data_IF_688910482116
#
_entry.id   IF_688910482116
#
_cell.length_a   1.000
_cell.length_b   1.000
_cell.length_c   1.000
_cell.angle_alpha   90.00
_cell.angle_beta   90.00
_cell.angle_gamma   90.00
#
_symmetry.space_group_name_H-M   'P 1'
#
loop_
_entity.id
_entity.type
_entity.pdbx_description
1 polymer ?
#
# COMPACT_ATOMS: atom_id res chain seq x y z
N UNK A 1 9.05 6.14 -42.89
CA UNK A 1 7.43 6.17 -41.93
C UNK A 1 7.59 5.25 -40.62
N UNK A 2 7.16 5.98 -39.47
CA UNK A 2 7.52 5.09 -38.11
C UNK A 2 6.65 4.17 -38.00
N UNK A 3 6.24 2.93 -37.91
CA UNK A 3 4.97 2.14 -38.21
C UNK A 3 3.77 2.50 -37.10
N UNK A 4 2.66 1.74 -37.53
CA UNK A 4 1.79 2.33 -35.77
C UNK A 4 1.73 1.33 -35.40
N UNK A 5 0.93 1.57 -34.39
CA UNK A 5 0.96 0.66 -33.30
C UNK A 5 -0.43 -0.36 -33.61
N UNK A 6 -0.19 -1.72 -33.76
CA UNK A 6 -0.85 -2.48 -34.06
C UNK A 6 -1.09 -2.54 -35.49
N UNK A 7 -0.02 -2.89 -36.22
CA UNK A 7 -0.16 -3.27 -37.41
C UNK A 7 -0.42 -4.88 -37.96
N UNK A 8 -0.75 -5.50 -36.84
CA UNK A 8 -0.88 -6.90 -37.19
C UNK A 8 0.48 -7.47 -37.36
N UNK A 9 1.55 -6.98 -37.28
CA UNK A 9 2.48 -7.56 -37.31
C UNK A 9 3.65 -8.22 -36.31
N UNK A 10 3.20 -7.65 -35.18
CA UNK A 10 3.63 -8.58 -34.12
C UNK A 10 4.11 -6.83 -33.19
N UNK A 11 4.64 -7.33 -31.96
CA UNK A 11 4.49 -5.89 -30.79
C UNK A 11 6.00 -5.28 -31.06
N UNK A 12 5.31 -3.62 -31.44
CA UNK A 12 6.29 -2.75 -31.87
C UNK A 12 6.75 -1.87 -30.70
N UNK A 13 7.39 -2.18 -29.72
CA UNK A 13 7.73 -1.49 -28.59
C UNK A 13 8.36 -2.17 -27.38
N UNK A 14 9.71 -1.49 -27.05
CA UNK A 14 10.13 -2.32 -25.58
C UNK A 14 9.18 -2.77 -24.40
N UNK A 15 9.93 -3.47 -23.26
CA UNK A 15 9.01 -3.57 -22.49
C UNK A 15 8.45 -2.03 -21.95
N UNK A 16 7.16 -1.97 -21.37
CA UNK A 16 6.40 -0.59 -20.70
C UNK A 16 7.07 -0.38 -19.74
N UNK A 17 7.65 0.92 -19.23
CA UNK A 17 8.29 1.03 -18.17
C UNK A 17 7.37 0.83 -16.56
N UNK A 18 7.82 0.42 -16.07
CA UNK A 18 7.19 -0.38 -14.77
C UNK A 18 6.53 -1.64 -14.97
N UNK A 19 6.61 -2.71 -15.94
CA UNK A 19 5.96 -4.19 -16.27
C UNK A 19 7.08 -4.67 -15.11
N UNK A 20 6.76 -5.42 -14.51
CA UNK A 20 7.80 -5.95 -13.94
C UNK A 20 8.42 -7.00 -13.73
N UNK A 21 9.73 -7.55 -13.64
CA UNK A 21 10.81 -8.48 -14.53
C UNK A 21 10.36 -9.56 -14.21
N UNK A 22 10.33 -10.83 -15.27
CA UNK A 22 10.02 -11.99 -15.13
C UNK A 22 10.24 -12.89 -13.94
N UNK A 23 11.77 -12.35 -13.53
CA UNK A 23 12.57 -12.99 -12.19
C UNK A 23 12.19 -12.09 -11.04
N UNK A 24 11.55 -11.23 -11.49
CA UNK A 24 10.85 -10.14 -10.36
C UNK A 24 9.52 -11.12 -9.56
N UNK A 25 8.84 -11.86 -10.68
CA UNK A 25 7.51 -12.08 -10.24
C UNK A 25 7.68 -13.42 -9.44
N UNK A 26 8.88 -14.09 -10.29
CA UNK A 26 9.19 -15.43 -10.05
C UNK A 26 9.73 -15.48 -8.63
N UNK A 27 10.41 -14.58 -7.96
CA UNK A 27 10.68 -14.37 -6.64
C UNK A 27 9.71 -14.01 -5.66
N UNK A 28 8.70 -13.43 -6.09
CA UNK A 28 7.57 -12.72 -5.12
C UNK A 28 6.97 -13.79 -5.24
N UNK A 29 6.59 -14.50 -5.83
CA UNK A 29 5.50 -16.06 -6.25
C UNK A 29 6.46 -17.35 -5.32
N UNK A 30 7.75 -17.43 -5.48
CA UNK A 30 8.26 -18.08 -4.52
C UNK A 30 8.00 -17.79 -3.00
N UNK A 31 8.30 -16.83 -2.62
CA UNK A 31 8.31 -16.09 -1.48
C UNK A 31 7.23 -16.76 -0.56
N UNK A 32 5.88 -16.14 -1.61
CA UNK A 32 4.26 -16.59 -0.88
C UNK A 32 4.38 -18.05 -0.65
N UNK A 33 4.71 -18.59 -1.86
CA UNK A 33 4.61 -20.08 -1.70
C UNK A 33 5.36 -20.21 -0.35
N UNK A 34 7.06 -19.91 -0.10
CA UNK A 34 7.51 -20.67 1.39
C UNK A 34 6.43 -19.74 2.70
N UNK A 35 6.09 -18.79 2.66
CA UNK A 35 5.36 -18.13 3.42
C UNK A 35 3.82 -19.27 3.73
N UNK A 36 3.45 -19.79 2.82
CA UNK A 36 2.39 -20.79 2.59
C UNK A 36 2.33 -21.84 3.16
N UNK A 37 3.88 -22.61 2.80
CA UNK A 37 3.94 -23.88 3.09
C UNK A 37 4.47 -23.78 4.48
N UNK A 38 5.02 -22.59 5.17
CA UNK A 38 5.17 -22.91 6.50
C UNK A 38 4.20 -22.13 7.74
N UNK A 39 3.13 -21.95 6.96
CA UNK A 39 2.29 -20.95 7.60
C UNK A 39 1.52 -22.37 9.31
N UNK A 40 1.60 -23.62 8.79
CA UNK A 40 0.93 -24.68 10.18
C UNK A 40 1.97 -24.53 11.02
N UNK A 41 3.44 -24.54 10.56
CA UNK A 41 4.61 -24.47 11.15
C UNK A 41 4.76 -23.17 11.97
N UNK A 42 4.38 -22.11 11.63
CA UNK A 42 4.18 -20.27 12.35
C UNK A 42 3.21 -20.88 13.36
N UNK A 43 1.50 -21.55 13.50
CA UNK A 43 0.74 -21.35 14.13
C UNK A 43 1.31 -22.26 15.18
N UNK A 44 1.93 -23.53 15.15
CA UNK A 44 2.34 -24.06 16.11
C UNK A 44 3.74 -23.12 16.98
N UNK A 45 4.27 -22.65 15.98
CA UNK A 45 5.41 -21.52 16.85
C UNK A 45 4.72 -20.54 17.80
N UNK A 46 3.94 -20.01 17.44
CA UNK A 46 3.03 -19.02 18.23
C UNK A 46 2.34 -19.69 19.65
N UNK A 47 2.04 -20.73 18.90
CA UNK A 47 1.16 -21.66 19.92
C UNK A 47 1.98 -21.78 21.19
N UNK A 48 3.94 -22.40 20.84
CA UNK A 48 4.98 -22.69 21.49
C UNK A 48 5.57 -21.18 22.43
N UNK A 49 5.32 -20.05 22.21
CA UNK A 49 5.45 -18.92 22.49
C UNK A 49 4.71 -18.53 24.13
N UNK A 50 5.81 -17.99 25.26
CA UNK A 50 5.05 -17.69 26.47
C UNK A 50 4.06 -16.75 26.16
N UNK A 51 3.28 -16.67 27.23
CA UNK A 51 1.73 -16.32 27.41
C UNK A 51 2.43 -14.50 26.54
N UNK A 52 3.37 -13.88 27.26
CA UNK A 52 3.35 -12.67 26.80
C UNK A 52 3.79 -12.14 25.84
N UNK A 53 4.51 -13.07 25.20
CA UNK A 53 5.56 -12.98 23.64
C UNK A 53 4.20 -13.58 22.68
N UNK A 54 3.29 -14.04 22.75
CA UNK A 54 2.22 -14.44 22.03
C UNK A 54 1.66 -13.37 21.48
N UNK A 55 1.15 -12.97 23.51
CA UNK A 55 0.31 -11.90 22.67
C UNK A 55 1.04 -10.22 22.31
N UNK A 56 2.15 -10.11 21.97
CA UNK A 56 3.06 -9.11 21.36
C UNK A 56 3.07 -9.20 19.97
N UNK A 57 3.44 -10.44 19.49
CA UNK A 57 3.03 -10.86 18.45
C UNK A 57 1.82 -10.89 17.72
N UNK A 58 0.70 -11.53 18.45
CA UNK A 58 -0.55 -11.37 17.96
C UNK A 58 -1.07 -9.55 17.56
N UNK A 59 -0.78 -8.66 18.44
CA UNK A 59 -1.12 -7.21 18.61
C UNK A 59 -0.13 -6.67 17.16
N UNK A 60 1.37 -7.35 16.75
CA UNK A 60 2.15 -7.02 15.63
C UNK A 60 1.26 -7.19 14.10
N UNK A 61 0.45 -8.52 14.56
CA UNK A 61 -0.06 -9.43 13.65
C UNK A 61 -1.66 -8.10 13.48
N UNK A 62 -1.59 -7.88 14.18
CA UNK A 62 -3.44 -6.60 14.03
C UNK A 62 -3.30 -6.09 13.28
N UNK A 63 -1.99 -5.38 13.64
CA UNK A 63 -1.88 -3.99 12.59
C UNK A 63 -2.18 -3.67 11.13
N UNK A 64 -2.15 -5.06 10.34
CA UNK A 64 -1.92 -5.49 9.19
C UNK A 64 -3.52 -6.14 9.13
N UNK A 65 -4.10 -6.41 9.85
CA UNK A 65 -5.58 -7.42 9.19
C UNK A 65 -6.84 -5.94 9.91
N UNK A 66 -5.77 -5.22 11.16
CA UNK A 66 -7.19 -4.33 11.83
C UNK A 66 -6.73 -3.01 11.15
N UNK A 67 -7.47 -2.39 10.47
CA UNK A 67 -7.47 -0.66 10.06
C UNK A 67 -7.27 -0.08 11.25
N UNK A 68 -5.81 0.38 11.61
CA UNK A 68 -5.47 1.26 12.35
C UNK A 68 -6.75 2.53 12.37
N UNK A 69 -6.94 3.02 13.50
CA UNK A 69 -8.64 3.90 13.58
C UNK A 69 -7.06 5.43 12.88
N UNK A 70 -6.99 6.01 12.13
CA UNK A 70 -6.23 7.33 12.31
C UNK A 70 -6.70 8.32 13.04
N UNK A 71 -6.09 8.53 13.95
CA UNK A 71 -7.17 9.85 14.48
C UNK A 71 -7.27 10.56 13.84
N UNK A 72 -8.00 11.18 13.64
CA UNK A 72 -8.74 12.28 12.48
C UNK A 72 -7.92 13.38 12.67
N UNK A 73 -6.69 13.37 12.17
CA UNK A 73 -6.04 14.53 11.65
C UNK A 73 -6.97 15.19 10.74
N UNK A 74 -7.85 16.24 11.17
CA UNK A 74 -8.07 17.07 10.27
C UNK A 74 -7.22 18.60 9.53
N UNK A 75 -6.32 17.39 8.57
CA UNK A 75 -5.21 17.66 7.53
C UNK A 75 -6.30 18.88 7.02
N UNK A 76 -6.84 19.73 7.10
CA UNK A 76 -7.21 21.32 5.95
C UNK A 76 -6.32 21.17 4.89
N UNK A 77 -6.13 20.83 3.93
CA UNK A 77 -5.36 20.91 3.05
C UNK A 77 -5.85 22.27 2.07
N UNK A 78 -4.97 23.55 2.56
CA UNK A 78 -5.18 25.28 2.29
C UNK A 78 -5.35 25.37 0.98
N UNK A 79 -3.99 24.32 0.19
CA UNK A 79 -4.13 24.31 -0.75
C UNK A 79 -4.96 23.75 -2.23
N UNK A 80 -5.71 23.29 -1.70
CA UNK A 80 -7.18 22.37 -2.30
C UNK A 80 -8.65 23.62 -2.12
N UNK A 81 -8.12 24.73 -1.64
CA UNK A 81 -9.40 25.77 -1.78
C UNK A 81 -9.16 27.04 -2.51
N UNK A 82 -10.33 27.17 -3.19
CA UNK A 82 -9.99 28.77 -3.77
C UNK A 82 -9.55 29.73 -3.21
N UNK A 83 -8.81 30.86 -3.68
CA UNK A 83 -8.84 31.92 -3.32
C UNK A 83 -9.81 32.92 -2.28
N UNK A 84 -11.08 32.61 -3.44
CA UNK A 84 -12.76 33.06 -2.36
C UNK A 84 -12.77 32.34 -1.34
N UNK A 85 -12.22 31.25 -1.21
CA UNK A 85 -12.70 30.35 -0.21
C UNK A 85 -11.85 30.85 0.99
N UNK A 86 -10.57 30.69 0.59
CA UNK A 86 -9.35 31.27 1.71
C UNK A 86 -9.97 32.96 2.44
N UNK A 87 -10.52 33.60 2.03
CA UNK A 87 -10.81 34.95 1.82
C UNK A 87 -11.84 34.74 2.94
N UNK A 88 -13.03 34.07 2.27
CA UNK A 88 -14.16 33.83 3.61
C UNK A 88 -13.56 33.32 5.01
N UNK A 89 -12.45 32.27 4.86
CA UNK A 89 -12.46 31.86 6.12
C UNK A 89 -11.13 33.24 6.89
N UNK A 90 -10.86 33.71 6.19
CA UNK A 90 -10.28 34.72 6.51
C UNK A 90 -11.13 35.85 6.98
N UNK A 91 -11.75 36.27 6.86
CA UNK A 91 -12.93 37.35 7.34
C UNK A 91 -14.01 36.27 8.18
N UNK A 92 -14.05 35.45 8.30
CA UNK A 92 -14.81 34.69 9.23
C UNK A 92 -13.77 34.65 10.76
N UNK A 93 -12.67 34.38 10.59
CA UNK A 93 -11.65 34.22 11.37
C UNK A 93 -10.89 35.66 11.96
N UNK A 94 -10.85 36.92 11.01
CA UNK A 94 -10.49 38.11 11.57
C UNK A 94 -11.58 38.99 12.05
N UNK A 95 -12.89 38.33 11.73
CA UNK A 95 -14.42 39.10 12.57
C UNK A 95 -13.82 38.95 14.18
N UNK A 96 -13.26 40.26 14.74
CA UNK A 96 -13.36 39.98 16.04
C UNK A 96 -14.50 42.02 16.82
#
# INVERSE_FOLDING_TARGET
MARQKNDGKGRIGGRQKGTPNKVTASVKDWVAQVIDKNRRQMERDIKALEPKDRLQMLEKLMQYVVPKQQAASANVDFNKLSDEQLDLIVDELTKI
#
